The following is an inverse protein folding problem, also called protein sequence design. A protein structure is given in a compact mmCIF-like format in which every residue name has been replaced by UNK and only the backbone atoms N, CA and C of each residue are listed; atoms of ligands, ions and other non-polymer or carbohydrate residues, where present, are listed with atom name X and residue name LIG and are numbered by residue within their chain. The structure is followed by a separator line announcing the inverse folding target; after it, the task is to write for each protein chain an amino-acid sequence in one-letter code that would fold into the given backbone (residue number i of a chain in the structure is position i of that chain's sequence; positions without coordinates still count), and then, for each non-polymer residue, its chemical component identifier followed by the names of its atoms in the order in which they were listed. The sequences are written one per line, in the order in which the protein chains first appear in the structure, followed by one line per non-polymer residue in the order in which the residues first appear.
data_IF_263389421509
#
_entry.id   IF_263389421509
#
_cell.length_a   1.000
_cell.length_b   1.000
_cell.length_c   1.000
_cell.angle_alpha   90.00
_cell.angle_beta   90.00
_cell.angle_gamma   90.00
#
_symmetry.space_group_name_H-M   'P 1'
#
loop_
_entity.id
_entity.type
_entity.pdbx_description
1 polymer ?
#
# COMPACT_ATOMS: atom_id res chain seq x y z
N UNK A 1 26.63 -5.09 26.78
CA UNK A 1 26.88 -4.82 25.05
C UNK A 1 25.74 -5.09 24.47
N UNK A 2 25.33 -4.82 24.15
CA UNK A 2 23.92 -4.94 23.55
C UNK A 2 24.15 -4.89 21.91
N UNK A 3 24.39 -6.44 21.76
CA UNK A 3 24.48 -6.85 20.23
C UNK A 3 23.07 -6.22 19.14
N UNK A 4 23.79 -5.18 18.35
CA UNK A 4 22.82 -4.68 17.76
C UNK A 4 22.84 -5.62 16.36
N UNK A 5 21.75 -6.62 16.66
CA UNK A 5 21.55 -7.57 15.19
C UNK A 5 21.22 -6.98 14.17
N UNK A 6 22.26 -6.87 13.39
CA UNK A 6 22.08 -5.59 11.94
C UNK A 6 20.86 -7.09 11.30
N UNK A 7 20.05 -6.48 11.04
CA UNK A 7 18.65 -6.82 10.10
C UNK A 7 19.47 -7.06 9.01
N UNK A 8 19.41 -8.62 7.90
CA UNK A 8 19.78 -9.13 7.01
C UNK A 8 18.87 -8.68 5.80
N UNK A 9 19.23 -8.27 4.61
CA UNK A 9 18.28 -7.53 3.79
C UNK A 9 17.40 -8.68 3.43
N UNK A 10 16.00 -8.41 2.61
CA UNK A 10 15.13 -9.31 2.48
C UNK A 10 14.64 -8.82 0.61
N UNK A 11 15.82 -8.90 -0.08
CA UNK A 11 15.57 -8.53 -1.10
C UNK A 11 16.90 -9.06 -2.30
N UNK A 12 16.77 -9.71 -2.92
CA UNK A 12 17.93 -10.13 -3.96
C UNK A 12 17.62 -9.72 -5.65
N UNK A 13 18.05 -8.87 -6.61
CA UNK A 13 18.12 -8.19 -7.51
C UNK A 13 19.31 -9.05 -8.22
N UNK A 14 19.05 -9.73 -9.32
CA UNK A 14 19.80 -10.47 -10.15
C UNK A 14 19.97 -9.50 -11.74
N UNK A 15 20.60 -8.90 -11.81
CA UNK A 15 21.45 -7.87 -12.69
C UNK A 15 22.10 -8.46 -13.85
N UNK A 16 21.84 -7.78 -14.96
CA UNK A 16 22.93 -8.07 -16.28
C UNK A 16 24.30 -7.98 -16.43
N UNK A 17 24.34 -6.45 -15.25
CA UNK A 17 25.93 -5.59 -15.50
C UNK A 17 25.66 -4.94 -14.20
N UNK A 18 26.87 -5.89 -13.14
CA UNK A 18 26.74 -5.02 -11.75
C UNK A 18 27.13 -3.55 -11.64
N UNK A 19 28.17 -3.26 -12.72
CA UNK A 19 28.40 -1.92 -12.27
C UNK A 19 27.31 -0.96 -12.72
N UNK A 20 27.08 -0.99 -13.66
CA UNK A 20 25.95 -0.06 -14.31
C UNK A 20 24.39 0.02 -13.58
N UNK A 21 24.00 -1.31 -13.27
CA UNK A 21 22.68 -1.19 -11.77
C UNK A 21 23.71 -0.95 -10.13
N UNK A 22 24.83 -1.26 -9.86
CA UNK A 22 25.43 0.05 -9.20
C UNK A 22 25.23 1.17 -8.94
N UNK A 23 25.74 1.98 -10.15
CA UNK A 23 25.72 3.12 -10.56
C UNK A 23 24.11 3.94 -10.39
N UNK A 24 23.23 3.00 -10.76
CA UNK A 24 21.83 3.57 -11.07
C UNK A 24 21.58 3.75 -9.21
N UNK A 25 21.71 2.26 -8.66
CA UNK A 25 21.24 2.19 -7.35
C UNK A 25 21.82 3.43 -6.25
N UNK A 26 23.16 3.94 -6.91
CA UNK A 26 24.03 4.28 -6.02
C UNK A 26 23.49 6.13 -6.47
N UNK A 27 23.42 6.56 -7.93
CA UNK A 27 23.15 7.49 -7.64
C UNK A 27 22.08 8.06 -8.13
N UNK A 28 21.06 7.16 -8.95
CA UNK A 28 19.89 7.64 -8.74
C UNK A 28 18.86 7.24 -7.55
N UNK A 29 19.23 6.15 -6.87
CA UNK A 29 17.93 5.72 -5.96
C UNK A 29 18.36 6.21 -4.51
N UNK A 30 20.24 6.42 -4.33
CA UNK A 30 20.41 7.07 -3.21
C UNK A 30 20.88 6.17 -2.12
N UNK A 31 21.15 4.24 -2.83
CA UNK A 31 21.46 3.63 -1.62
C UNK A 31 23.18 3.58 -1.54
N UNK A 32 23.75 3.01 -0.54
CA UNK A 32 24.99 3.13 -0.72
C UNK A 32 25.56 1.66 0.00
N UNK A 33 26.96 1.44 -1.31
CA UNK A 33 27.54 0.09 -0.55
C UNK A 33 27.59 -0.53 0.76
N UNK A 34 27.10 -0.84 1.13
CA UNK A 34 27.57 -1.48 2.83
C UNK A 34 29.15 -2.53 2.56
N UNK A 35 28.82 -3.85 1.61
CA UNK A 35 30.29 -4.51 1.32
C UNK A 35 29.80 -5.21 0.02
N UNK A 36 30.98 -6.09 -0.12
CA UNK A 36 31.17 -6.34 -1.70
C UNK A 36 31.86 -8.02 -1.12
N UNK A 37 31.83 -8.60 -1.79
CA UNK A 37 32.58 -10.19 -1.54
C UNK A 37 33.71 -9.94 -2.68
N UNK A 38 34.65 -10.92 -2.14
CA UNK A 38 36.13 -10.88 -2.72
C UNK A 38 36.18 -10.91 -3.94
N UNK A 39 35.52 -11.93 -5.05
CA UNK A 39 34.81 -11.59 -6.43
C UNK A 39 34.38 -10.46 -6.74
N UNK A 40 33.42 -9.55 -6.28
CA UNK A 40 32.69 -8.46 -6.44
C UNK A 40 31.37 -9.35 -7.57
N UNK A 41 30.95 -10.13 -7.04
CA UNK A 41 30.10 -10.60 -7.39
C UNK A 41 28.92 -10.76 -6.96
N UNK A 42 28.66 -9.99 -5.40
CA UNK A 42 27.96 -10.00 -4.74
C UNK A 42 27.89 -8.51 -4.06
N UNK A 43 26.75 -7.79 -4.11
CA UNK A 43 27.06 -6.30 -3.28
C UNK A 43 25.97 -6.22 -2.16
N UNK A 44 26.31 -6.12 -1.20
CA UNK A 44 25.28 -5.65 -0.16
C UNK A 44 24.54 -3.91 -0.03
N UNK A 45 23.87 -4.12 -0.11
CA UNK A 45 23.64 -2.42 -0.06
C UNK A 45 22.32 -1.86 0.79
N UNK A 46 22.14 -0.76 1.37
CA UNK A 46 22.01 -0.16 2.94
C UNK A 46 21.04 0.76 2.10
N UNK A 47 19.74 1.23 2.33
CA UNK A 47 18.64 2.36 2.47
C UNK A 47 19.96 3.20 2.79
N UNK A 48 19.13 4.95 2.63
CA UNK A 48 19.68 5.58 2.62
C UNK A 48 19.26 6.45 4.84
N UNK A 49 18.50 5.24 5.33
CA UNK A 49 18.36 5.18 6.71
C UNK A 49 19.38 4.20 7.76
N UNK A 50 20.11 3.54 6.83
CA UNK A 50 21.22 2.75 6.67
C UNK A 50 21.02 1.28 6.97
N UNK A 51 19.59 1.12 6.82
CA UNK A 51 19.19 -0.43 7.12
C UNK A 51 19.58 -1.33 5.69
N UNK A 52 19.77 -2.66 5.83
CA UNK A 52 20.20 -3.63 5.15
C UNK A 52 19.16 -4.12 4.23
N UNK A 53 18.98 -3.43 2.78
CA UNK A 53 17.73 -3.72 1.85
C UNK A 53 17.81 -4.53 0.63
N UNK A 54 19.06 -4.75 0.26
CA UNK A 54 19.21 -5.50 -1.04
C UNK A 54 20.43 -6.15 -1.32
N UNK A 55 20.52 -7.49 -1.73
CA UNK A 55 21.97 -7.85 -2.08
C UNK A 55 21.71 -7.51 -3.80
N UNK A 56 22.60 -7.12 -4.34
CA UNK A 56 22.93 -7.06 -5.94
C UNK A 56 23.99 -8.30 -6.70
N UNK A 57 23.38 -8.70 -7.51
CA UNK A 57 24.29 -9.67 -7.96
C UNK A 57 24.06 -9.97 -9.56
N UNK A 58 25.35 -10.24 -10.33
CA UNK A 58 25.46 -10.38 -11.89
C UNK A 58 24.78 -12.32 -12.10
N UNK A 59 25.16 -13.10 -11.27
CA UNK A 59 25.13 -14.73 -11.08
C UNK A 59 23.40 -15.06 -10.97
N UNK A 60 23.08 -15.14 -12.43
CA UNK A 60 21.54 -15.46 -11.92
C UNK A 60 21.04 -16.81 -11.14
N UNK A 61 22.16 -17.67 -11.16
CA UNK A 61 22.05 -19.10 -10.35
C UNK A 61 22.75 -18.85 -9.19
N UNK A 62 23.46 -17.89 -8.97
CA UNK A 62 23.90 -17.63 -8.08
C UNK A 62 23.38 -17.79 -6.29
N UNK A 63 23.72 -18.66 -5.50
CA UNK A 63 22.74 -18.88 -3.70
C UNK A 63 23.70 -17.87 -3.26
N UNK A 64 22.43 -17.03 -2.79
CA UNK A 64 22.93 -15.97 -2.10
C UNK A 64 21.76 -16.31 -0.34
N UNK A 65 21.35 -17.08 -0.01
CA UNK A 65 20.55 -17.43 1.15
C UNK A 65 21.31 -17.15 2.12
N UNK A 66 22.32 -16.99 2.05
CA UNK A 66 23.54 -17.15 3.53
C UNK A 66 23.52 -15.30 3.87
N UNK A 67 22.87 -14.60 2.79
CA UNK A 67 22.97 -13.37 2.93
C UNK A 67 22.12 -12.23 3.43
N UNK A 68 20.83 -13.15 3.23
CA UNK A 68 19.52 -12.80 3.17
C UNK A 68 19.04 -13.18 4.61
N UNK A 69 17.16 -12.33 4.88
CA UNK A 69 16.56 -12.71 5.97
C UNK A 69 16.36 -13.90 5.29
N UNK A 70 15.55 -14.55 6.13
CA UNK A 70 14.38 -15.74 5.89
C UNK A 70 13.39 -16.02 5.14
N UNK A 71 12.63 -14.30 5.56
CA UNK A 71 11.31 -14.31 4.53
C UNK A 71 11.81 -12.88 3.51
N UNK A 72 12.67 -13.59 2.08
CA UNK A 72 13.34 -12.20 1.33
C UNK A 72 12.33 -12.61 0.05
N UNK A 73 12.60 -11.31 -0.90
CA UNK A 73 12.05 -11.05 -2.24
C UNK A 73 12.98 -11.30 -3.30
N UNK A 74 12.63 -12.33 -4.05
CA UNK A 74 13.46 -12.87 -5.47
C UNK A 74 12.46 -12.41 -6.41
N UNK A 75 12.67 -11.48 -7.06
CA UNK A 75 11.72 -10.91 -8.02
C UNK A 75 12.34 -11.04 -9.09
N UNK A 76 11.04 -11.43 -10.62
CA UNK A 76 11.74 -11.03 -11.85
C UNK A 76 11.34 -9.90 -12.63
N UNK A 77 12.48 -9.53 -13.66
CA UNK A 77 12.07 -8.46 -14.52
C UNK A 77 10.24 -8.26 -14.52
N UNK A 78 9.80 -6.88 -14.73
CA UNK A 78 8.54 -6.11 -14.59
C UNK A 78 7.65 -6.62 -13.54
N UNK A 79 8.45 -7.42 -12.57
CA UNK A 79 7.33 -7.23 -10.35
C UNK A 79 7.60 -5.86 -9.87
N UNK A 80 6.95 -5.63 -9.48
CA UNK A 80 7.37 -4.64 -8.25
C UNK A 80 7.38 -4.89 -6.71
N UNK A 81 8.54 -4.37 -6.13
CA UNK A 81 8.48 -4.47 -5.09
C UNK A 81 8.85 -2.97 -4.10
N UNK A 82 8.57 -3.03 -2.77
CA UNK A 82 8.01 -1.80 -2.27
C UNK A 82 9.16 -1.16 -1.36
N UNK A 83 9.30 0.05 -1.31
CA UNK A 83 10.04 0.62 -0.34
C UNK A 83 9.26 1.98 0.18
N UNK A 84 9.43 2.33 1.67
CA UNK A 84 9.19 3.73 2.27
C UNK A 84 9.96 4.77 2.29
N UNK A 85 9.83 5.53 1.56
CA UNK A 85 10.40 6.84 1.12
C UNK A 85 9.89 8.39 1.68
N UNK A 86 10.48 8.79 2.39
CA UNK A 86 9.79 10.28 2.63
C UNK A 86 9.95 11.09 1.42
N UNK A 87 9.42 12.57 1.39
CA UNK A 87 9.96 13.55 0.21
C UNK A 87 9.51 12.95 -0.97
N UNK A 88 8.73 12.18 -1.57
CA UNK A 88 8.62 11.58 -2.80
C UNK A 88 8.34 12.55 -4.25
N UNK A 89 7.54 13.16 -3.79
CA UNK A 89 7.68 14.59 -4.52
C UNK A 89 8.98 15.35 -5.32
N UNK A 90 9.47 15.68 -4.01
CA UNK A 90 11.18 16.18 -3.78
C UNK A 90 11.77 15.81 -4.83
N UNK A 91 11.87 13.83 -4.68
CA UNK A 91 12.32 12.72 -4.86
C UNK A 91 12.07 12.46 -7.01
N UNK A 92 11.06 12.56 -7.10
CA UNK A 92 9.84 12.43 -8.35
C UNK A 92 10.61 13.54 -9.09
N UNK A 93 10.89 14.96 -8.87
CA UNK A 93 11.36 16.51 -9.38
C UNK A 93 12.54 16.34 -9.20
N UNK A 94 13.76 15.51 -8.54
CA UNK A 94 15.25 15.28 -9.01
C UNK A 94 15.41 14.47 -9.76
N UNK A 95 14.92 12.98 -9.81
CA UNK A 95 14.73 12.27 -11.22
C UNK A 95 14.51 13.33 -12.14
N UNK A 96 13.26 13.51 -13.05
CA UNK A 96 12.93 14.86 -13.79
C UNK A 96 14.10 15.82 -14.25
N UNK A 97 14.68 16.07 -13.41
CA UNK A 97 15.87 17.23 -13.51
C UNK A 97 16.96 16.15 -14.35
N UNK A 98 17.41 14.98 -13.51
CA UNK A 98 18.24 14.14 -14.01
C UNK A 98 17.94 13.54 -15.19
N UNK A 99 16.69 13.95 -15.88
CA UNK A 99 16.36 13.14 -17.58
C UNK A 99 15.45 11.58 -17.12
N UNK A 100 15.46 11.29 -15.79
CA UNK A 100 14.91 10.10 -15.73
C UNK A 100 13.30 10.25 -16.24
N UNK A 101 12.89 9.88 -17.09
CA UNK A 101 11.26 10.32 -17.74
C UNK A 101 10.11 9.61 -17.27
N UNK A 102 11.03 7.47 -17.25
CA UNK A 102 10.42 6.43 -17.04
C UNK A 102 9.97 6.54 -15.39
N UNK A 103 9.50 7.65 -15.20
CA UNK A 103 8.72 7.34 -13.86
C UNK A 103 7.12 7.98 -13.47
N UNK A 104 6.70 6.94 -12.39
CA UNK A 104 4.93 7.18 -12.58
C UNK A 104 4.68 7.78 -10.87
N UNK A 105 4.29 8.77 -10.47
CA UNK A 105 3.88 9.00 -9.18
C UNK A 105 2.36 8.95 -9.62
N UNK A 106 2.16 7.97 -8.73
CA UNK A 106 0.33 8.03 -8.32
C UNK A 106 0.40 8.37 -6.76
N UNK A 107 -0.58 9.58 -7.04
CA UNK A 107 -1.18 9.91 -6.08
C UNK A 107 -2.61 9.57 -5.45
N UNK A 108 -2.53 8.75 -4.14
CA UNK A 108 -3.61 8.92 -3.52
C UNK A 108 -3.96 10.09 -2.51
N UNK A 109 -4.61 10.83 -2.92
CA UNK A 109 -4.48 11.89 -2.07
C UNK A 109 -5.57 11.78 -0.62
N UNK A 110 -4.44 12.60 0.37
CA UNK A 110 -4.79 12.41 1.61
C UNK A 110 -4.75 10.80 2.46
N UNK A 111 -4.29 9.49 1.87
CA UNK A 111 -3.33 8.48 1.64
C UNK A 111 -1.71 8.25 1.82
N UNK A 112 -1.73 8.37 0.25
CA UNK A 112 -0.38 8.33 0.11
C UNK A 112 0.10 8.48 -0.91
N UNK A 113 1.23 8.36 -1.47
CA UNK A 113 1.86 8.32 -3.08
C UNK A 113 2.50 7.66 -3.22
N UNK A 114 2.53 6.74 -4.49
CA UNK A 114 3.48 5.69 -5.11
C UNK A 114 4.39 6.74 -6.08
N UNK A 115 5.45 6.32 -5.94
CA UNK A 115 6.50 6.76 -7.44
C UNK A 115 7.10 5.25 -7.82
N UNK A 116 6.87 4.57 -8.92
CA UNK A 116 7.09 4.01 -9.65
C UNK A 116 8.38 4.28 -10.48
N UNK A 117 9.23 3.52 -10.53
CA UNK A 117 11.11 4.00 -10.81
C UNK A 117 11.35 2.63 -11.34
N UNK A 118 11.29 2.31 -12.90
CA UNK A 118 12.45 1.48 -13.55
C UNK A 118 13.65 1.38 -13.51
N UNK A 119 14.11 -0.06 -13.46
CA UNK A 119 15.76 -0.08 -13.28
C UNK A 119 16.60 -0.29 -14.26
N UNK A 120 17.30 -0.16 -14.77
CA UNK A 120 18.02 -0.93 -16.01
C UNK A 120 17.99 -2.37 -16.48
N UNK A 121 17.53 -3.23 -15.53
CA UNK A 121 17.35 -4.16 -15.84
C UNK A 121 15.35 -5.06 -15.73
N UNK A 122 14.78 -3.82 -15.74
CA UNK A 122 13.12 -4.03 -15.98
C UNK A 122 12.78 -4.19 -14.62
N UNK A 123 13.16 -4.12 -13.51
CA UNK A 123 12.78 -4.07 -11.98
C UNK A 123 12.03 -2.94 -12.05
N UNK A 124 10.47 -2.93 -11.18
CA UNK A 124 10.12 -1.84 -10.71
C UNK A 124 10.38 -1.60 -9.23
N UNK A 125 10.90 -0.12 -8.87
CA UNK A 125 10.71 -0.23 -7.64
C UNK A 125 9.80 1.21 -7.15
N UNK A 126 8.93 0.44 -6.25
CA UNK A 126 7.89 0.92 -5.93
C UNK A 126 7.65 1.82 -4.63
N UNK A 127 8.44 2.83 -4.97
CA UNK A 127 8.68 4.01 -3.46
C UNK A 127 7.43 4.52 -2.91
N UNK A 128 6.91 4.14 -1.55
CA UNK A 128 5.99 4.83 -0.82
C UNK A 128 6.11 5.77 -0.17
N UNK A 129 5.04 6.66 0.20
CA UNK A 129 5.28 7.85 1.20
C UNK A 129 3.72 7.63 1.63
N UNK A 130 3.75 7.66 2.92
CA UNK A 130 2.20 7.88 4.01
C UNK A 130 2.34 9.65 3.62
N UNK A 131 1.03 10.07 3.03
CA UNK A 131 0.98 11.39 3.16
C UNK A 131 -0.04 11.81 4.77
N UNK A 132 0.57 12.71 5.13
CA UNK A 132 -0.06 13.01 6.59
C UNK A 132 -0.90 14.03 6.68
N UNK A 133 -1.94 14.18 6.91
CA UNK A 133 -3.25 14.98 6.76
C UNK A 133 -3.06 15.15 8.40
N UNK A 134 -3.52 16.84 8.35
CA UNK A 134 -4.35 17.22 9.99
C UNK A 134 -5.80 16.49 10.14
N UNK A 135 -5.68 16.16 11.20
CA UNK A 135 -7.07 15.73 11.76
C UNK A 135 -8.79 15.71 11.23
N UNK A 136 -8.70 17.05 11.55
CA UNK A 136 -9.86 17.66 10.49
C UNK A 136 -9.88 16.69 9.22
N UNK A 137 -8.84 16.96 8.19
CA UNK A 137 -9.14 16.40 6.89
C UNK A 137 -9.26 15.02 6.88
N UNK A 138 -8.66 14.17 7.57
CA UNK A 138 -8.45 12.27 7.89
C UNK A 138 -10.24 12.48 8.06
N UNK A 139 -10.23 12.77 9.19
CA UNK A 139 -12.42 13.05 9.42
C UNK A 139 -13.07 13.78 8.28
N UNK A 140 -12.80 14.57 7.45
CA UNK A 140 -13.85 14.87 6.18
C UNK A 140 -13.55 13.68 5.02
N UNK A 141 -11.96 13.24 5.12
CA UNK A 141 -12.22 12.42 4.04
C UNK A 141 -13.19 10.83 4.14
N UNK A 142 -13.02 10.92 5.33
CA UNK A 142 -13.88 9.36 5.96
C UNK A 142 -15.36 9.84 5.81
N UNK A 143 -15.70 11.16 6.28
CA UNK A 143 -16.91 10.94 6.20
C UNK A 143 -17.70 11.45 4.88
N UNK A 144 -16.85 11.67 3.95
CA UNK A 144 -16.92 12.11 2.46
C UNK A 144 -17.18 10.44 1.91
N UNK A 145 -16.60 9.12 2.32
CA UNK A 145 -16.73 8.19 1.41
C UNK A 145 -17.76 7.76 1.11
N UNK A 146 -19.42 8.01 1.80
CA UNK A 146 -20.57 7.52 1.34
C UNK A 146 -20.91 8.26 0.29
N UNK A 147 -20.93 9.33 0.56
CA UNK A 147 -21.63 10.44 -0.46
C UNK A 147 -20.63 10.50 -1.84
N UNK A 148 -19.14 9.68 -1.92
CA UNK A 148 -18.43 9.29 -3.23
C UNK A 148 -19.01 8.27 -3.72
N UNK A 149 -19.44 7.52 -2.84
CA UNK A 149 -19.97 5.94 -3.63
C UNK A 149 -21.02 6.10 -4.26
N UNK A 150 -22.07 6.81 -3.60
CA UNK A 150 -23.71 6.49 -4.02
C UNK A 150 -23.08 7.57 -5.54
N UNK A 151 -22.43 8.02 -5.52
CA UNK A 151 -22.25 8.99 -7.00
C UNK A 151 -21.51 7.78 -7.64
N UNK A 152 -20.75 7.34 -7.26
CA UNK A 152 -19.82 6.48 -8.16
C UNK A 152 -20.39 4.85 -8.50
N UNK A 153 -21.85 4.64 -7.51
CA UNK A 153 -22.55 3.71 -7.99
C UNK A 153 -23.90 4.15 -8.98
N UNK A 154 -24.74 5.81 -8.80
CA UNK A 154 -25.50 6.51 -9.60
C UNK A 154 -25.63 5.94 -10.61
N UNK A 155 -26.80 5.61 -11.13
CA UNK A 155 -27.17 4.92 -12.69
C UNK A 155 -26.89 3.91 -13.20
N UNK A 156 -25.61 3.33 -12.11
CA UNK A 156 -25.70 1.91 -12.65
C UNK A 156 -26.85 0.97 -12.78
N UNK A 157 -26.91 0.15 -13.70
CA UNK A 157 -27.90 -1.31 -13.65
C UNK A 157 -26.94 -2.46 -12.82
N UNK A 158 -27.24 -3.69 -12.54
CA UNK A 158 -27.44 -4.96 -12.31
C UNK A 158 -25.86 -5.35 -13.02
N UNK A 159 -25.73 -5.19 -14.58
CA UNK A 159 -25.06 -5.99 -15.39
C UNK A 159 -23.92 -4.82 -15.46
N UNK A 160 -24.06 -3.64 -15.16
CA UNK A 160 -22.57 -2.63 -15.48
C UNK A 160 -21.79 -3.04 -13.79
N UNK A 161 -22.51 -3.31 -13.04
CA UNK A 161 -21.82 -3.62 -11.60
C UNK A 161 -20.72 -5.02 -12.08
N UNK A 162 -21.12 -5.89 -13.36
CA UNK A 162 -20.04 -7.35 -13.38
C UNK A 162 -19.00 -6.05 -14.46
N UNK A 163 -19.13 -5.34 -14.71
CA UNK A 163 -17.97 -4.35 -15.68
C UNK A 163 -16.59 -4.71 -14.80
N UNK A 164 -15.54 -4.82 -15.71
CA UNK A 164 -14.15 -4.99 -15.26
C UNK A 164 -13.67 -3.67 -16.01
N UNK A 165 -12.35 -2.95 -15.71
CA UNK A 165 -11.54 -2.25 -16.00
C UNK A 165 -10.46 -2.58 -16.98
N UNK A 166 -9.92 -3.77 -16.91
CA UNK A 166 -9.34 -4.25 -17.60
C UNK A 166 -9.28 -5.87 -17.59
N UNK A 167 -8.64 -7.21 -18.03
CA UNK A 167 -8.61 -8.24 -18.07
C UNK A 167 -7.67 -8.81 -16.83
N UNK A 168 -8.37 -9.36 -16.12
CA UNK A 168 -7.33 -10.13 -14.89
C UNK A 168 -8.36 -8.90 -13.12
N UNK A 169 -8.70 -7.85 -13.75
CA UNK A 169 -9.19 -7.06 -12.79
C UNK A 169 -10.86 -7.38 -12.29
N UNK A 170 -11.28 -6.95 -10.94
CA UNK A 170 -12.57 -7.39 -10.04
C UNK A 170 -13.23 -6.37 -10.76
N UNK A 171 -14.31 -6.50 -11.08
CA UNK A 171 -15.77 -5.67 -11.35
C UNK A 171 -15.77 -5.05 -10.28
N UNK A 172 -17.13 -3.93 -10.88
CA UNK A 172 -17.02 -3.04 -10.17
C UNK A 172 -17.85 -3.39 -8.52
N UNK A 173 -19.19 -4.89 -8.83
CA UNK A 173 -19.42 -5.70 -7.75
C UNK A 173 -18.42 -6.05 -6.92
N UNK A 174 -17.43 -6.69 -7.25
CA UNK A 174 -16.14 -7.08 -6.46
C UNK A 174 -15.39 -6.27 -6.09
N UNK A 175 -14.98 -5.37 -6.46
CA UNK A 175 -14.80 -4.04 -5.84
C UNK A 175 -15.50 -3.54 -4.48
N UNK A 176 -16.83 -3.34 -5.39
CA UNK A 176 -17.44 -2.32 -3.91
C UNK A 176 -17.54 -3.44 -2.60
N UNK A 177 -17.40 -4.92 -2.53
CA UNK A 177 -17.62 -5.85 -1.38
C UNK A 177 -16.48 -5.90 -0.80
N UNK A 178 -15.59 -6.00 -1.88
CA UNK A 178 -14.07 -5.77 -1.06
C UNK A 178 -13.91 -4.75 -0.22
N UNK A 179 -13.83 -3.32 -1.01
CA UNK A 179 -13.38 -2.51 0.08
C UNK A 179 -14.62 -2.20 1.20
N UNK A 180 -15.45 -2.79 1.35
CA UNK A 180 -16.86 -2.45 2.96
C UNK A 180 -16.00 -3.56 3.18
N UNK A 181 -16.03 -5.05 3.11
CA UNK A 181 -15.65 -6.05 3.42
C UNK A 181 -14.06 -5.35 4.50
N UNK A 182 -13.16 -4.49 3.86
CA UNK A 182 -11.88 -4.07 4.91
C UNK A 182 -12.09 -3.02 5.62
N UNK A 183 -13.60 -2.34 5.44
CA UNK A 183 -13.90 -1.45 6.09
C UNK A 183 -14.67 -1.99 7.61
N UNK A 184 -15.02 -3.17 7.31
CA UNK A 184 -15.94 -4.04 8.50
C UNK A 184 -14.68 -4.18 9.56
N UNK A 185 -13.79 -5.40 8.59
CA UNK A 185 -12.45 -5.50 9.75
C UNK A 185 -12.03 -5.11 10.53
N UNK A 186 -12.00 -3.48 9.95
CA UNK A 186 -11.39 -2.42 10.52
C UNK A 186 -11.70 -1.53 11.84
N UNK A 187 -13.31 -1.92 11.54
CA UNK A 187 -14.63 -1.48 12.34
C UNK A 187 -14.49 -1.92 13.82
N UNK A 188 -13.99 -3.31 13.97
CA UNK A 188 -14.03 -3.77 15.08
C UNK A 188 -12.57 -3.72 16.15
N UNK A 189 -11.16 -2.87 15.12
CA UNK A 189 -10.24 -2.96 16.02
C UNK A 189 -10.70 -1.32 15.89
N UNK A 190 -10.70 -0.10 15.42
CA UNK A 190 -11.38 1.13 16.10
C UNK A 190 -12.16 0.93 17.07
N UNK A 191 -13.37 -0.30 17.28
CA UNK A 191 -13.80 0.06 18.64
C UNK A 191 -13.05 -0.41 19.55
N UNK A 192 -12.28 -1.37 19.68
CA UNK A 192 -11.29 -1.74 20.76
C UNK A 192 -10.69 -0.74 21.04
N UNK A 193 -9.96 0.49 19.64
CA UNK A 193 -8.91 1.29 20.59
C UNK A 193 -9.86 2.82 20.73
N UNK A 194 -11.05 3.06 20.80
CA UNK A 194 -12.27 3.73 21.39
C UNK A 194 -12.79 3.26 22.41
N UNK A 195 -12.86 1.90 22.88
CA UNK A 195 -13.51 1.76 24.03
C UNK A 195 -12.22 1.47 25.29
N UNK A 196 -11.62 0.83 25.02
CA UNK A 196 -10.09 0.21 25.75
C UNK A 196 -8.86 0.63 25.11
N UNK A 197 -8.56 1.51 25.15
CA UNK A 197 -7.42 2.27 24.42
C UNK A 197 -6.20 1.93 25.17
N UNK A 198 -5.30 1.69 24.23
CA UNK A 198 -3.55 0.49 25.01
C UNK A 198 -4.18 -0.48 24.92
N UNK A 199 -5.10 -1.14 24.45
CA UNK A 199 -4.89 -2.84 24.31
C UNK A 199 -4.18 -3.40 23.34
N UNK A 200 -3.70 -4.71 24.05
CA UNK A 200 -2.79 -5.50 22.72
C UNK A 200 -4.42 -6.16 22.25
N UNK A 201 -3.84 -6.18 20.56
CA UNK A 201 -4.68 -6.50 19.40
C UNK A 201 -4.10 -7.36 18.38
N UNK A 202 -4.39 -8.84 18.31
CA UNK A 202 -4.38 -9.48 17.53
C UNK A 202 -5.00 -9.54 16.23
N UNK A 203 -3.64 -8.90 15.05
CA UNK A 203 -4.60 -8.98 13.77
C UNK A 203 -4.66 -9.90 13.26
N UNK A 204 -6.23 -10.17 12.51
CA UNK A 204 -6.55 -11.21 11.91
C UNK A 204 -5.87 -10.99 10.19
N UNK A 205 -5.44 -11.58 9.66
CA UNK A 205 -4.76 -10.90 8.48
C UNK A 205 -5.93 -11.78 7.33
N UNK A 206 -6.07 -10.87 6.43
CA UNK A 206 -7.17 -12.11 5.30
C UNK A 206 -6.55 -11.72 4.04
N UNK A 207 -6.47 -13.17 2.99
CA UNK A 207 -6.47 -12.63 1.58
C UNK A 207 -8.03 -12.35 0.92
N UNK A 208 -8.02 -11.00 0.13
CA UNK A 208 -9.02 -10.45 -0.27
C UNK A 208 -9.38 -11.36 -1.59
N UNK A 209 -8.75 -12.06 -1.65
CA UNK A 209 -9.49 -13.18 -3.03
C UNK A 209 -9.66 -14.25 -2.57
N UNK A 210 -9.51 -14.66 -1.31
CA UNK A 210 -10.49 -15.87 -0.73
C UNK A 210 -11.23 -15.25 -0.64
N UNK A 211 -11.59 -14.11 0.14
CA UNK A 211 -12.98 -14.19 0.59
C UNK A 211 -13.72 -13.77 -0.20
N UNK A 212 -13.25 -13.01 -1.40
CA UNK A 212 -14.46 -12.77 -3.05
C UNK A 212 -14.70 -14.41 -3.58
N UNK A 213 -13.96 -15.42 -3.27
CA UNK A 213 -14.35 -17.08 -3.71
C UNK A 213 -15.24 -17.24 -2.99
N UNK A 214 -14.58 -17.37 -1.81
CA UNK A 214 -15.39 -17.86 -0.13
C UNK A 214 -16.42 -17.19 0.20
N UNK A 215 -17.08 -15.74 -0.43
CA UNK A 215 -17.95 -15.34 -0.02
C UNK A 215 -19.00 -14.88 -1.24
N UNK A 216 -18.47 -15.51 -2.39
CA UNK A 216 -19.38 -14.87 -3.81
C UNK A 216 -19.64 -13.91 -4.42
N UNK A 217 -18.68 -13.02 -4.15
CA UNK A 217 -18.39 -11.88 -4.90
C UNK A 217 -19.20 -11.52 -6.18
N UNK A 218 -18.61 -12.41 -6.62
CA UNK A 218 -19.47 -11.56 -8.49
C UNK A 218 -20.65 -12.12 -8.82
N UNK A 219 -21.83 -12.73 -7.56
CA UNK A 219 -22.64 -12.91 -8.09
C UNK A 219 -23.62 -12.45 -6.69
N UNK A 220 -23.52 -11.36 -6.11
CA UNK A 220 -23.97 -10.79 -4.76
C UNK A 220 -24.61 -9.64 -4.98
N UNK A 221 -25.77 -9.41 -5.00
CA UNK A 221 -26.28 -7.84 -4.69
C UNK A 221 -25.06 -6.98 -3.65
N UNK A 222 -24.82 -6.03 -4.12
CA UNK A 222 -24.18 -5.14 -3.38
C UNK A 222 -24.96 -3.81 -2.40
N UNK A 223 -26.34 -4.17 -2.75
CA UNK A 223 -27.55 -3.22 -2.02
C UNK A 223 -27.40 -2.93 -0.25
N UNK A 224 -26.75 -4.46 0.48
CA UNK A 224 -27.11 -4.42 2.11
C UNK A 224 -25.61 -4.26 2.36
N UNK A 225 -24.50 -4.39 1.66
CA UNK A 225 -23.12 -3.83 2.14
C UNK A 225 -23.28 -2.92 1.78
N UNK A 226 -23.43 -1.83 0.51
CA UNK A 226 -23.60 -0.60 0.88
C UNK A 226 -23.99 0.01 1.93
N UNK A 227 -25.18 0.14 2.25
CA UNK A 227 -26.28 0.18 3.10
C UNK A 227 -24.96 0.22 4.70
N UNK A 228 -24.76 -1.22 4.90
CA UNK A 228 -23.66 -1.65 6.14
C UNK A 228 -22.62 -0.48 6.16
N UNK A 229 -22.07 -0.23 4.94
CA UNK A 229 -20.98 0.99 4.74
C UNK A 229 -21.24 2.19 5.27
N UNK A 230 -22.62 2.91 5.01
CA UNK A 230 -22.94 4.22 5.03
C UNK A 230 -22.97 4.07 6.74
N UNK A 231 -23.96 2.97 7.53
CA UNK A 231 -24.35 2.79 8.60
C UNK A 231 -22.54 2.85 9.89
N UNK A 232 -21.71 2.03 9.10
CA UNK A 232 -21.09 1.92 9.81
C UNK A 232 -19.56 3.36 10.15
N UNK A 233 -19.71 3.71 8.90
CA UNK A 233 -18.79 5.29 8.71
C UNK A 233 -19.50 6.42 10.20
N UNK A 234 -20.72 6.25 9.69
CA UNK A 234 -21.75 7.17 10.33
C UNK A 234 -21.49 7.09 12.25
N UNK A 235 -21.37 5.56 12.29
CA UNK A 235 -21.23 4.86 13.84
C UNK A 235 -20.08 5.66 14.40
N UNK A 236 -18.73 5.03 13.36
CA UNK A 236 -17.12 5.79 13.83
C UNK A 236 -17.34 6.82 14.04
N UNK A 237 -18.19 7.96 12.91
CA UNK A 237 -18.58 9.66 13.44
C UNK A 237 -18.58 10.26 14.58
N UNK A 238 -19.56 9.11 15.25
CA UNK A 238 -20.32 9.17 15.96
C UNK A 238 -19.36 9.07 17.40
N UNK A 239 -19.00 7.47 17.59
CA UNK A 239 -18.17 7.71 18.54
C UNK A 239 -16.87 8.64 18.54
N UNK A 240 -16.61 8.96 17.71
CA UNK A 240 -15.46 9.92 17.70
C UNK A 240 -15.88 11.66 17.91
N UNK A 241 -17.07 12.22 17.83
CA UNK A 241 -17.58 13.08 18.26
C UNK A 241 -17.98 13.32 19.38
N UNK A 242 -18.27 12.06 20.16
CA UNK A 242 -18.84 11.40 21.55
C UNK A 242 -17.43 11.32 22.77
N UNK A 243 -16.13 11.13 22.11
CA UNK A 243 -15.16 10.92 22.84
C UNK A 243 -13.82 11.91 22.59
N UNK A 244 -13.57 13.05 23.26
CA UNK A 244 -12.46 14.44 23.20
C UNK A 244 -11.48 13.92 22.22
N UNK A 245 -10.40 12.65 22.90
CA UNK A 245 -9.48 12.28 22.69
C UNK A 245 -9.65 10.79 21.82
N UNK A 246 -10.52 10.77 21.03
CA UNK A 246 -11.27 9.95 19.91
C UNK A 246 -10.04 9.58 19.30
N UNK A 247 -9.11 10.47 18.54
CA UNK A 247 -8.27 9.98 17.44
C UNK A 247 -7.04 9.48 17.88
N UNK A 248 -6.87 9.83 19.42
CA UNK A 248 -5.60 9.55 20.06
C UNK A 248 -5.22 8.41 20.38
N UNK A 249 -6.71 7.45 20.96
CA UNK A 249 -6.53 6.33 21.30
C UNK A 249 -6.10 5.81 20.30
N UNK A 250 -6.09 4.54 21.02
CA UNK A 250 -4.86 2.93 20.39
C UNK A 250 -4.99 1.94 20.42
N UNK A 251 -4.60 0.77 19.87
CA UNK A 251 -4.26 -0.31 20.31
C UNK A 251 -2.94 -0.71 19.89
N UNK A 252 -2.53 -1.70 20.62
CA UNK A 252 -1.09 -2.11 20.68
C UNK A 252 -0.80 -3.51 19.29
N UNK A 253 0.08 -3.25 18.63
CA UNK A 253 -0.01 -4.73 17.71
C UNK A 253 0.97 -4.68 17.33
N UNK A 254 1.73 -6.00 18.12
CA UNK A 254 3.02 -6.71 17.77
C UNK A 254 3.68 -5.56 18.72
N UNK A 255 3.46 -4.63 20.15
CA UNK A 255 4.02 -3.73 20.60
C UNK A 255 4.09 -2.25 19.68
N UNK A 256 3.46 -1.80 18.78
CA UNK A 256 3.36 -0.81 18.12
C UNK A 256 1.89 -0.18 17.94
N UNK A 257 1.63 1.20 18.57
CA UNK A 257 0.61 2.11 18.14
C UNK A 257 0.23 1.64 16.61
N UNK A 258 -1.07 1.52 17.04
CA UNK A 258 -1.82 2.05 15.92
C UNK A 258 -3.09 2.87 16.58
N UNK A 259 -3.23 4.26 15.97
CA UNK A 259 -3.99 5.18 16.16
C UNK A 259 -5.34 5.20 15.30
N UNK A 260 -6.22 5.63 16.07
CA UNK A 260 -8.03 5.73 15.30
C UNK A 260 -7.49 6.80 14.46
N UNK A 261 -6.20 7.85 14.39
CA UNK A 261 -6.50 8.54 13.32
C UNK A 261 -5.93 8.04 12.31
N UNK A 262 -5.14 7.54 12.08
CA UNK A 262 -4.40 6.60 11.41
C UNK A 262 -5.28 5.06 10.86
N UNK A 263 -6.14 4.56 11.47
CA UNK A 263 -6.77 3.58 11.09
C UNK A 263 -8.04 4.19 10.33
N UNK A 264 -8.54 4.95 10.52
CA UNK A 264 -9.64 5.93 10.32
C UNK A 264 -9.23 6.63 8.78
N UNK A 265 -7.92 7.32 8.77
CA UNK A 265 -7.22 7.48 7.73
C UNK A 265 -7.11 6.67 6.32
N UNK A 266 -6.92 5.59 6.83
CA UNK A 266 -6.23 4.57 6.06
C UNK A 266 -7.26 3.78 5.41
N UNK A 267 -8.33 3.04 6.09
CA UNK A 267 -10.09 3.13 5.74
C UNK A 267 -10.39 4.10 4.53
N UNK A 268 -10.37 5.23 4.95
CA UNK A 268 -10.98 5.95 4.00
C UNK A 268 -10.56 6.51 2.93
N UNK A 269 -9.17 6.56 3.12
CA UNK A 269 -8.36 6.57 1.36
C UNK A 269 -8.11 5.02 0.46
N UNK A 270 -8.24 3.76 1.41
CA UNK A 270 -8.42 2.75 0.20
C UNK A 270 -9.62 2.52 -0.10
N UNK A 271 -10.84 3.13 0.65
CA UNK A 271 -12.26 3.37 -0.04
C UNK A 271 -12.42 4.26 -0.95
N UNK A 272 -11.77 5.47 -0.85
CA UNK A 272 -11.49 6.46 -2.54
C UNK A 272 -10.65 5.76 -3.56
N UNK A 273 -9.72 5.15 -2.99
CA UNK A 273 -9.02 4.51 -4.34
C UNK A 273 -10.00 3.56 -4.99
N UNK A 274 -10.76 2.47 -4.32
CA UNK A 274 -11.35 2.04 -5.07
C UNK A 274 -12.53 2.48 -5.50
N UNK A 275 -12.86 3.46 -5.30
CA UNK A 275 -14.38 4.33 -5.74
C UNK A 275 -13.51 5.22 -7.07
N UNK A 276 -12.57 5.15 -7.34
CA UNK A 276 -11.75 6.03 -8.53
C UNK A 276 -11.85 4.99 -9.38
N UNK A 277 -11.27 3.87 -9.31
CA UNK A 277 -11.34 2.30 -10.11
C UNK A 277 -12.52 1.99 -10.64
N UNK A 278 -13.83 2.63 -9.94
CA UNK A 278 -15.66 2.20 -10.73
C UNK A 278 -15.36 3.78 -11.25
N UNK A 279 -14.94 4.64 -11.34
CA UNK A 279 -14.79 5.69 -12.36
C UNK A 279 -14.05 5.60 -13.27
N UNK A 280 -12.54 4.61 -13.22
CA UNK A 280 -12.40 4.35 -14.55
C UNK A 280 -13.11 3.04 -15.18
N UNK A 281 -13.51 2.38 -14.33
CA UNK A 281 -14.23 1.31 -15.15
C UNK A 281 -15.34 2.18 -15.94
N UNK A 282 -16.26 2.77 -15.39
CA UNK A 282 -17.07 3.77 -15.74
C UNK A 282 -16.74 3.97 -17.63
N UNK A 283 -15.59 5.13 -16.91
CA UNK A 283 -15.03 5.27 -18.08
C UNK A 283 -14.42 5.04 -19.57
N UNK A 284 -13.95 3.57 -19.52
CA UNK A 284 -13.49 2.59 -20.20
C UNK A 284 -15.13 1.93 -20.71
N UNK A 285 -15.84 2.09 -20.11
CA UNK A 285 -17.08 1.28 -20.85
C UNK A 285 -18.11 2.45 -21.23
N UNK A 286 -17.91 3.55 -21.34
CA UNK A 286 -18.48 5.18 -21.77
C UNK A 286 -19.89 4.80 -21.17
N UNK A 287 -20.18 4.54 -19.95
CA UNK A 287 -21.07 5.27 -18.62
C UNK A 287 -21.16 6.08 -17.98
N UNK A 288 -22.17 7.07 -18.07
CA UNK A 288 -22.33 8.29 -17.70
C UNK A 288 -21.96 8.34 -16.35
#
# INVERSE_FOLDING_TARGET
MTTVITKKPNLVLRVNDLNRSLDFYIDTVGWVIDWKNNNDQIVQLKDQFGESTAILTSSKELDVREFLDTAYLDPIPGQRFYFTREALKDFHQSLLKEGIVETNLLVEEGFGQTLLLEDPDGYILAFWEELYLPDNQIVELYKQGPVMLEKALHGLSDADLDLVRAPGKWSIRQTVLHFIDSDITSLHKIKFALAESGREYIRNAYDPNNWESGTKYSSRSITIAVQLFMLQREHVLEMCTSLPDALDRFVLVNGKKEEVRKMIKMIAGHARGHIIQIWETRKVHQIS
#
